data_IF_036710875081
#
_entry.id   IF_036710875081
#
_cell.length_a   1.000
_cell.length_b   1.000
_cell.length_c   1.000
_cell.angle_alpha   90.00
_cell.angle_beta   90.00
_cell.angle_gamma   90.00
#
_symmetry.space_group_name_H-M   'P 1'
#
loop_
_entity.id
_entity.type
_entity.pdbx_description
1 polymer ?
#
# COMPACT_ATOMS: atom_id res chain seq x y z
N UNK A 1 -25.57 9.59 7.03
CA UNK A 1 -24.21 9.61 7.81
C UNK A 1 -22.80 10.29 7.08
N UNK A 2 -21.73 9.45 7.60
CA UNK A 2 -20.00 10.23 7.50
C UNK A 2 -19.91 9.26 6.31
N UNK A 3 -20.10 8.09 6.13
CA UNK A 3 -20.04 7.26 5.51
C UNK A 3 -21.05 7.02 3.78
N UNK A 4 -22.09 7.88 3.95
CA UNK A 4 -22.87 7.96 2.80
C UNK A 4 -21.76 9.19 1.95
N UNK A 5 -21.58 10.41 2.58
CA UNK A 5 -21.13 11.32 2.09
C UNK A 5 -19.75 10.98 0.92
N UNK A 6 -19.00 9.73 1.46
CA UNK A 6 -17.86 9.19 0.68
C UNK A 6 -18.19 7.56 0.03
N UNK A 7 -19.36 7.10 -0.03
CA UNK A 7 -19.53 5.89 -0.62
C UNK A 7 -18.95 5.03 -0.31
N UNK A 8 -19.42 5.06 1.25
CA UNK A 8 -18.43 3.99 1.82
C UNK A 8 -19.84 3.65 2.50
N UNK A 9 -19.46 2.15 3.09
CA UNK A 9 -20.34 1.60 3.77
C UNK A 9 -19.80 0.60 5.02
N UNK A 10 -20.34 0.83 5.56
CA UNK A 10 -19.67 -0.67 7.14
C UNK A 10 -20.62 -2.04 7.50
N UNK A 11 -20.11 -2.55 6.85
CA UNK A 11 -21.25 -3.84 7.22
C UNK A 11 -20.63 -4.96 8.40
N UNK A 12 -21.11 -4.83 9.48
CA UNK A 12 -20.67 -6.04 10.41
C UNK A 12 -20.96 -7.56 10.41
N UNK A 13 -20.79 -7.45 8.74
CA UNK A 13 -20.98 -8.97 8.95
C UNK A 13 -20.48 -9.97 9.73
N UNK A 14 -21.57 -11.39 9.83
CA UNK A 14 -20.88 -12.19 10.40
C UNK A 14 -20.93 -11.71 12.71
N UNK A 15 -21.18 -10.61 12.56
CA UNK A 15 -20.90 -10.28 14.05
C UNK A 15 -22.73 -9.60 14.70
N UNK A 16 -22.96 -10.04 15.88
CA UNK A 16 -24.12 -9.81 16.92
C UNK A 16 -23.98 -8.72 17.53
N UNK A 17 -25.10 -7.89 17.74
CA UNK A 17 -25.39 -7.09 19.03
C UNK A 17 -23.94 -6.23 19.27
N UNK A 18 -23.61 -6.32 20.04
CA UNK A 18 -22.62 -5.32 21.06
C UNK A 18 -21.36 -5.43 20.01
N UNK A 19 -21.16 -6.34 19.37
CA UNK A 19 -19.94 -6.73 18.80
C UNK A 19 -19.67 -6.09 17.54
N UNK A 20 -21.11 -6.24 16.68
CA UNK A 20 -21.73 -5.29 15.80
C UNK A 20 -21.32 -3.87 15.83
N UNK A 21 -21.56 -3.13 16.49
CA UNK A 21 -21.94 -2.00 17.03
C UNK A 21 -20.49 -1.22 17.62
N UNK A 22 -19.71 -2.33 17.95
CA UNK A 22 -18.21 -1.62 18.29
C UNK A 22 -17.46 -1.57 17.00
N UNK A 23 -17.75 -2.54 16.36
CA UNK A 23 -16.72 -2.77 14.72
C UNK A 23 -17.28 -1.54 14.09
N UNK A 24 -18.48 -1.09 14.08
CA UNK A 24 -18.59 -0.22 13.40
C UNK A 24 -18.48 1.05 13.79
N UNK A 25 -18.43 1.13 15.18
CA UNK A 25 -18.34 2.62 15.73
C UNK A 25 -16.32 3.03 15.49
N UNK A 26 -15.68 1.52 15.69
CA UNK A 26 -14.23 1.59 15.52
C UNK A 26 -13.92 1.67 14.42
N UNK A 27 -14.16 0.85 13.00
CA UNK A 27 -13.78 1.40 11.68
C UNK A 27 -14.24 3.30 11.33
N UNK A 28 -15.58 3.26 11.80
CA UNK A 28 -15.74 4.75 11.19
C UNK A 28 -15.03 5.59 12.02
N UNK A 29 -14.09 5.37 13.45
CA UNK A 29 -13.42 6.21 13.85
C UNK A 29 -12.00 6.21 13.55
N UNK A 30 -11.81 5.17 12.70
CA UNK A 30 -10.89 5.52 11.84
C UNK A 30 -10.16 6.00 10.48
N UNK A 31 -11.73 5.53 9.89
CA UNK A 31 -12.30 6.94 9.00
C UNK A 31 -12.35 8.15 9.15
N UNK A 32 -12.55 8.67 10.06
CA UNK A 32 -12.70 9.96 10.65
C UNK A 32 -11.12 10.65 10.75
N UNK A 33 -10.41 9.77 11.24
CA UNK A 33 -8.79 9.76 11.45
C UNK A 33 -8.04 10.32 10.07
N UNK A 34 -8.46 9.16 9.01
CA UNK A 34 -8.04 9.27 7.69
C UNK A 34 -8.54 10.37 6.66
N UNK A 35 -9.86 11.01 7.03
CA UNK A 35 -10.85 12.35 6.74
C UNK A 35 -10.12 13.53 7.23
N UNK A 36 -9.48 13.51 7.90
CA UNK A 36 -8.52 14.74 8.76
C UNK A 36 -7.72 15.16 8.27
N UNK A 37 -7.07 14.31 7.51
CA UNK A 37 -5.34 15.00 6.52
C UNK A 37 -5.55 15.19 5.01
N UNK A 38 -5.00 15.52 4.75
CA UNK A 38 -5.23 15.66 2.98
C UNK A 38 -5.09 15.21 1.95
N UNK A 39 -4.13 14.10 2.36
CA UNK A 39 -4.16 12.82 1.40
C UNK A 39 -5.31 11.96 1.75
N UNK A 40 -6.09 11.72 2.83
CA UNK A 40 -7.52 11.03 3.10
C UNK A 40 -8.66 12.05 2.56
N UNK A 41 -8.55 13.38 2.52
CA UNK A 41 -9.79 13.89 1.70
C UNK A 41 -9.50 13.78 0.28
N UNK A 42 -8.31 13.89 -0.24
CA UNK A 42 -8.38 13.54 -1.70
C UNK A 42 -8.86 11.72 -2.31
N UNK A 43 -7.96 10.94 -1.14
CA UNK A 43 -8.61 9.60 -0.93
C UNK A 43 -10.01 9.57 -1.22
N UNK A 44 -10.75 9.57 0.20
CA UNK A 44 -12.16 9.98 0.05
C UNK A 44 -12.77 10.59 -0.93
N UNK A 45 -12.49 12.18 -1.14
CA UNK A 45 -13.37 12.77 -2.12
C UNK A 45 -13.33 12.15 -3.57
N UNK A 46 -11.97 11.20 -3.95
CA UNK A 46 -11.78 10.55 -5.16
C UNK A 46 -13.03 9.34 -5.42
N UNK A 47 -13.00 8.58 -4.28
CA UNK A 47 -13.82 7.38 -4.13
C UNK A 47 -15.37 7.89 -4.41
N UNK A 48 -15.58 9.09 -3.69
CA UNK A 48 -17.03 9.30 -3.97
C UNK A 48 -17.04 10.19 -5.31
N UNK A 49 -16.48 10.81 -6.13
CA UNK A 49 -16.14 10.95 -7.18
C UNK A 49 -16.80 10.13 -8.16
N UNK A 50 -16.09 8.76 -8.33
CA UNK A 50 -16.57 7.63 -9.17
C UNK A 50 -18.11 6.68 -8.65
N UNK A 51 -18.51 7.42 -7.44
CA UNK A 51 -19.78 7.15 -7.19
C UNK A 51 -20.07 5.53 -6.60
N UNK A 52 -19.61 5.08 -7.20
CA UNK A 52 -20.07 3.19 -6.10
C UNK A 52 -19.34 3.75 -4.64
N UNK A 53 -20.61 2.51 -4.35
CA UNK A 53 -20.56 2.52 -3.03
C UNK A 53 -19.18 1.57 -2.69
N UNK A 54 -17.66 1.38 -1.78
CA UNK A 54 -17.30 0.31 -0.91
C UNK A 54 -17.77 0.15 0.32
N UNK A 55 -17.66 -1.85 0.57
CA UNK A 55 -18.43 -1.83 1.27
C UNK A 55 -17.26 -2.18 2.29
N UNK A 56 -17.02 -1.88 3.90
CA UNK A 56 -15.86 -2.58 4.50
C UNK A 56 -16.97 -3.49 5.57
N UNK A 57 -16.19 -4.77 5.63
CA UNK A 57 -16.30 -5.91 5.89
C UNK A 57 -15.26 -6.59 7.06
N UNK A 58 -15.89 -7.12 8.32
CA UNK A 58 -14.68 -7.55 9.58
C UNK A 58 -14.25 -8.48 8.37
N UNK A 59 -12.46 -8.96 8.84
CA UNK A 59 -11.78 -9.45 8.26
C UNK A 59 -12.02 -11.19 9.04
N UNK A 60 -12.30 -12.06 8.23
CA UNK A 60 -12.29 -13.17 9.07
C UNK A 60 -11.00 -13.79 9.87
N UNK A 61 -11.92 -14.35 10.72
CA UNK A 61 -10.33 -15.16 11.62
C UNK A 61 -10.19 -16.18 11.01
N UNK A 62 -10.88 -17.20 10.44
CA UNK A 62 -10.33 -18.32 10.04
C UNK A 62 -9.55 -18.48 8.47
N UNK A 63 -9.53 -17.68 8.02
CA UNK A 63 -8.38 -17.44 6.93
C UNK A 63 -7.09 -17.37 6.88
N UNK A 64 -6.30 -18.64 8.40
CA UNK A 64 -5.15 -18.49 8.28
C UNK A 64 -4.32 -17.25 8.43
N UNK A 65 -4.58 -16.34 7.51
CA UNK A 65 -3.62 -15.24 7.64
C UNK A 65 -4.57 -14.52 8.60
N UNK A 66 -3.54 -14.64 10.55
CA UNK A 66 -4.33 -14.00 11.17
C UNK A 66 -4.17 -12.28 11.26
N UNK A 67 -3.96 -11.63 10.08
CA UNK A 67 -3.16 -10.27 10.03
C UNK A 67 -3.43 -9.53 8.56
N UNK A 68 -4.57 -9.87 8.07
CA UNK A 68 -5.29 -9.27 6.75
C UNK A 68 -5.64 -8.05 7.21
N UNK A 69 -5.56 -7.20 6.32
CA UNK A 69 -6.78 -6.52 5.53
C UNK A 69 -6.42 -6.67 4.15
N UNK A 70 -7.41 -6.81 3.62
CA UNK A 70 -7.43 -6.54 1.75
C UNK A 70 -8.49 -6.56 1.26
N UNK A 71 -8.52 -6.03 -0.11
CA UNK A 71 -9.80 -6.10 -1.29
C UNK A 71 -9.99 -6.93 -2.07
N UNK A 72 -11.21 -7.44 -2.05
CA UNK A 72 -11.59 -8.42 -2.70
C UNK A 72 -12.14 -7.28 -3.87
N UNK A 73 -11.97 -7.67 -5.62
CA UNK A 73 -12.89 -7.00 -7.00
C UNK A 73 -13.75 -7.52 -6.99
N UNK A 74 -15.23 -7.25 -5.86
CA UNK A 74 -16.48 -7.89 -6.68
C UNK A 74 -16.84 -7.47 -7.67
N UNK A 75 -17.48 -8.21 -8.48
CA UNK A 75 -18.15 -7.85 -9.70
C UNK A 75 -19.74 -8.14 -10.10
N UNK A 76 -20.42 -6.42 -10.06
CA UNK A 76 -21.68 -6.92 -10.29
C UNK A 76 -22.06 -7.40 -12.20
N UNK A 77 -22.62 -8.47 -11.59
CA UNK A 77 -22.78 -9.60 -12.48
C UNK A 77 -23.43 -8.77 -13.95
N UNK A 78 -24.24 -8.33 -13.80
CA UNK A 78 -25.38 -7.50 -15.01
C UNK A 78 -24.47 -6.44 -15.80
N UNK A 79 -23.95 -5.25 -14.75
CA UNK A 79 -23.08 -4.20 -15.41
C UNK A 79 -21.67 -4.38 -15.23
N UNK A 80 -20.74 -5.11 -14.79
CA UNK A 80 -19.57 -5.79 -14.79
C UNK A 80 -18.79 -4.66 -14.28
N UNK A 81 -19.50 -3.91 -13.68
CA UNK A 81 -18.87 -3.03 -12.85
C UNK A 81 -18.41 -3.24 -11.13
N UNK A 82 -16.87 -3.12 -11.08
CA UNK A 82 -16.39 -3.71 -9.79
C UNK A 82 -17.08 -2.66 -8.69
N UNK A 83 -17.47 -3.16 -7.71
CA UNK A 83 -17.50 -2.54 -6.55
C UNK A 83 -16.85 -3.57 -5.26
N UNK A 84 -15.61 -3.05 -4.78
CA UNK A 84 -14.55 -3.58 -4.27
C UNK A 84 -15.45 -3.74 -2.72
N UNK A 85 -14.92 -4.38 -2.32
CA UNK A 85 -14.87 -5.06 -0.92
C UNK A 85 -13.40 -5.23 -0.16
N UNK A 86 -13.27 -4.20 1.24
CA UNK A 86 -12.45 -3.81 2.03
C UNK A 86 -12.95 -5.15 3.00
N UNK A 87 -11.86 -5.63 3.28
CA UNK A 87 -12.01 -6.67 4.48
C UNK A 87 -11.21 -6.17 5.36
N UNK A 88 -11.40 -6.08 7.01
CA UNK A 88 -10.50 -4.98 7.79
C UNK A 88 -11.17 -5.11 9.46
N UNK A 89 -10.40 -5.34 9.67
CA UNK A 89 -10.61 -5.22 11.42
C UNK A 89 -9.69 -4.75 12.19
N UNK A 90 -10.05 -3.37 12.52
CA UNK A 90 -9.49 -2.12 13.37
C UNK A 90 -8.53 -2.94 14.69
N UNK A 91 -9.05 -3.96 15.42
CA UNK A 91 -8.67 -4.54 16.83
C UNK A 91 -7.32 -5.36 16.55
N UNK A 92 -7.47 -5.79 15.11
CA UNK A 92 -6.16 -6.49 15.09
C UNK A 92 -4.86 -6.11 14.74
N UNK A 93 -4.69 -4.82 14.83
CA UNK A 93 -3.59 -3.94 14.51
C UNK A 93 -3.22 -3.19 15.34
N UNK A 94 -3.92 -3.40 16.97
CA UNK A 94 -3.87 -2.54 17.80
C UNK A 94 -2.58 -3.54 19.03
N UNK A 95 -2.15 -2.31 20.09
CA UNK A 95 -1.55 -3.03 20.73
C UNK A 95 -1.81 -4.01 21.28
N UNK A 96 -1.51 -5.43 21.37
CA UNK A 96 -2.14 -7.04 22.07
C UNK A 96 -3.10 -7.85 21.26
N UNK A 97 -2.97 -7.08 19.52
CA UNK A 97 -3.90 -7.84 18.71
C UNK A 97 -2.95 -8.89 18.33
N UNK A 98 -3.04 -10.02 17.38
CA UNK A 98 -2.61 -11.18 16.37
C UNK A 98 -1.26 -10.65 16.08
N UNK A 99 -1.27 -9.12 15.33
CA UNK A 99 -0.86 -8.63 14.49
C UNK A 99 0.39 -7.50 15.23
N UNK A 100 0.11 -7.40 16.47
CA UNK A 100 0.83 -6.03 16.63
C UNK A 100 2.50 -6.94 16.50
N UNK A 101 3.24 -7.68 16.09
CA UNK A 101 4.21 -7.64 15.46
C UNK A 101 4.60 -6.90 14.41
N UNK A 102 4.05 -7.06 13.63
CA UNK A 102 4.32 -6.60 12.11
C UNK A 102 4.80 -5.26 12.02
N UNK A 103 5.74 -4.42 11.40
CA UNK A 103 6.59 -2.59 11.35
C UNK A 103 5.02 -1.76 10.58
N UNK A 104 4.91 -0.78 10.83
CA UNK A 104 3.24 -0.28 10.43
C UNK A 104 2.74 -0.34 11.44
N UNK A 105 3.30 -1.16 12.61
CA UNK A 105 2.20 -1.47 13.63
C UNK A 105 1.78 0.14 14.50
N UNK A 106 0.45 -0.33 15.02
CA UNK A 106 -0.35 1.01 16.11
C UNK A 106 -1.41 2.19 15.05
N UNK A 107 -0.86 1.61 14.08
CA UNK A 107 -1.72 2.58 12.95
C UNK A 107 -2.80 2.05 11.55
N UNK A 108 -3.96 1.21 12.79
CA UNK A 108 -5.08 0.97 12.00
C UNK A 108 -5.28 1.90 11.24
N UNK A 109 -5.37 3.34 10.76
CA UNK A 109 -5.60 3.93 9.86
C UNK A 109 -4.62 3.97 8.17
N UNK A 110 -2.99 3.72 8.46
CA UNK A 110 -2.67 3.27 7.41
C UNK A 110 -2.94 2.01 6.47
N UNK A 111 -2.83 1.06 7.37
CA UNK A 111 -3.32 0.10 6.98
C UNK A 111 -4.93 0.04 6.26
N UNK A 112 -5.77 0.48 7.06
CA UNK A 112 -7.35 1.07 5.95
C UNK A 112 -7.00 2.04 4.85
N UNK A 113 -6.10 3.11 4.83
CA UNK A 113 -5.68 3.86 4.16
C UNK A 113 -5.33 3.34 2.47
N UNK A 114 -4.48 2.26 2.50
CA UNK A 114 -3.55 1.32 1.59
C UNK A 114 -5.07 0.84 1.10
N UNK A 115 -5.87 -0.21 2.03
CA UNK A 115 -6.75 -1.16 1.05
C UNK A 115 -7.66 -0.05 0.41
N UNK A 116 -8.42 1.05 1.09
CA UNK A 116 -9.04 2.06 0.44
C UNK A 116 -8.31 2.83 -0.94
N UNK A 117 -6.92 2.52 -1.10
CA UNK A 117 -6.52 2.93 -2.35
C UNK A 117 -6.40 1.39 -3.61
N UNK A 118 -6.51 0.48 -2.74
CA UNK A 118 -6.67 -0.61 -3.83
C UNK A 118 -8.39 -0.74 -4.41
N UNK A 119 -9.11 -0.29 -3.34
CA UNK A 119 -10.59 -0.17 -3.47
C UNK A 119 -10.41 1.41 -4.81
N UNK A 120 -10.34 2.13 -4.44
CA UNK A 120 -10.25 3.25 -5.47
C UNK A 120 -9.51 3.00 -7.06
N UNK A 121 -8.36 2.22 -6.91
CA UNK A 121 -7.81 1.66 -8.36
C UNK A 121 -8.96 0.30 -9.10
N UNK A 122 -9.52 0.18 -7.97
CA UNK A 122 -10.08 -1.32 -8.63
C UNK A 122 -11.80 -0.53 -9.32
N UNK A 123 -11.82 0.47 -8.42
CA UNK A 123 -12.78 1.70 -9.42
C UNK A 123 -12.53 1.99 -10.54
N UNK A 124 -11.63 2.92 -10.14
CA UNK A 124 -11.41 3.49 -11.18
C UNK A 124 -10.42 2.71 -12.66
N UNK A 125 -10.33 1.69 -12.05
CA UNK A 125 -9.98 0.63 -13.45
C UNK A 125 -11.18 -0.08 -14.15
N UNK A 126 -11.74 0.03 -13.35
CA UNK A 126 -13.28 -1.20 -13.65
C UNK A 126 -13.98 -1.34 -14.98
N UNK A 127 -13.80 0.17 -16.36
CA UNK A 127 -13.95 -0.10 -17.41
C UNK A 127 -12.99 -1.06 -18.50
N UNK A 128 -11.52 -1.14 -17.78
CA UNK A 128 -10.43 -1.71 -18.75
C UNK A 128 -10.52 -2.90 -17.93
N UNK A 129 -11.11 -3.97 -18.80
CA UNK A 129 -11.00 -5.21 -18.84
C UNK A 129 -10.05 -6.00 -18.72
N UNK A 130 -8.96 -5.61 -19.16
CA UNK A 130 -7.55 -5.79 -19.67
C UNK A 130 -6.29 -5.81 -18.62
N UNK A 131 -6.99 -4.74 -17.37
CA UNK A 131 -5.86 -4.74 -16.25
C UNK A 131 -5.22 -6.05 -15.89
N UNK A 132 -4.20 -6.56 -16.32
CA UNK A 132 -3.51 -7.18 -15.60
C UNK A 132 -2.22 -6.84 -14.48
N UNK A 133 -2.33 -7.61 -13.38
CA UNK A 133 -1.14 -7.07 -12.66
C UNK A 133 -0.09 -6.85 -12.74
N UNK A 134 0.95 -5.96 -13.29
CA UNK A 134 2.12 -5.78 -13.26
C UNK A 134 3.02 -6.40 -12.28
N UNK A 135 3.55 -7.61 -12.11
CA UNK A 135 4.84 -7.88 -11.13
C UNK A 135 5.80 -7.34 -11.02
N UNK A 136 6.07 -6.66 -10.07
CA UNK A 136 7.53 -5.96 -9.47
C UNK A 136 8.71 -6.60 -9.55
N UNK A 137 9.55 -5.99 -10.04
CA UNK A 137 11.39 -6.62 -10.86
C UNK A 137 12.38 -5.75 -10.12
N UNK A 138 13.54 -5.89 -10.21
CA UNK A 138 14.61 -5.06 -10.23
C UNK A 138 14.37 -4.42 -8.82
N UNK A 139 14.92 -3.31 -8.64
CA UNK A 139 15.00 -2.59 -7.24
C UNK A 139 13.59 -2.88 -6.35
N UNK A 140 12.69 -2.70 -7.19
CA UNK A 140 10.88 -2.96 -6.40
C UNK A 140 10.37 -4.20 -6.16
N UNK A 141 11.26 -5.23 -6.36
CA UNK A 141 10.60 -6.41 -6.47
C UNK A 141 9.99 -6.76 -5.12
N UNK A 142 10.27 -6.03 -4.18
CA UNK A 142 9.31 -6.43 -2.57
C UNK A 142 8.10 -5.40 -2.56
N UNK A 143 7.23 -4.85 -3.64
CA UNK A 143 5.97 -4.30 -3.46
C UNK A 143 5.32 -5.69 -4.42
N UNK A 144 5.69 -6.63 -4.63
CA UNK A 144 4.98 -7.44 -5.51
C UNK A 144 4.65 -7.51 -6.92
N UNK A 145 3.48 -6.57 -6.86
CA UNK A 145 2.63 -6.06 -7.85
C UNK A 145 2.93 -4.50 -7.96
N UNK A 146 2.11 -4.05 -9.38
CA UNK A 146 2.33 -2.83 -9.30
C UNK A 146 1.33 -1.72 -8.53
N UNK A 147 -0.42 -2.75 -8.24
CA UNK A 147 -1.32 -2.19 -7.15
C UNK A 147 -0.70 -1.95 -5.85
N UNK A 148 0.39 -2.74 -5.29
CA UNK A 148 0.80 -2.61 -4.29
C UNK A 148 1.66 -1.89 -3.86
N UNK A 149 2.58 -1.56 -4.89
CA UNK A 149 4.13 -0.30 -5.23
C UNK A 149 2.88 1.30 -4.94
N UNK A 150 1.76 1.03 -5.84
CA UNK A 150 0.98 2.33 -5.83
C UNK A 150 0.33 2.62 -4.50
N UNK A 151 -0.32 1.41 -3.45
CA UNK A 151 -0.97 1.51 -2.28
C UNK A 151 0.03 1.86 -0.80
N UNK A 152 1.85 1.17 -1.31
CA UNK A 152 2.38 1.68 -0.37
C UNK A 152 2.69 2.90 -0.78
N UNK A 153 2.91 3.62 -1.89
CA UNK A 153 3.81 4.87 -2.06
C UNK A 153 2.60 5.65 -1.69
N UNK A 154 0.96 6.10 -1.84
CA UNK A 154 0.25 6.46 -1.11
C UNK A 154 0.20 6.59 0.46
N UNK A 155 0.49 5.28 0.89
CA UNK A 155 -0.01 5.11 2.47
C UNK A 155 1.81 5.71 2.97
N UNK A 156 2.54 5.99 2.20
CA UNK A 156 3.98 6.20 2.89
C UNK A 156 3.83 7.98 2.59
N UNK A 157 3.33 8.27 1.51
CA UNK A 157 2.74 10.22 1.79
C UNK A 157 1.72 10.39 2.66
N UNK A 158 0.75 9.38 3.20
CA UNK A 158 0.14 9.41 4.20
C UNK A 158 0.68 9.57 5.64
N UNK A 159 1.48 8.44 5.84
CA UNK A 159 2.11 8.22 7.01
C UNK A 159 3.21 9.47 7.17
N UNK A 160 4.28 10.28 6.37
CA UNK A 160 4.65 10.97 6.10
C UNK A 160 3.68 12.56 6.16
N UNK A 161 2.62 12.96 5.72
CA UNK A 161 2.14 14.08 6.07
C UNK A 161 1.62 14.14 7.60
N UNK A 162 1.27 13.08 8.36
CA UNK A 162 1.43 12.78 9.71
C UNK A 162 2.45 12.64 10.60
N UNK A 163 3.14 12.75 10.08
CA UNK A 163 4.53 12.98 11.20
C UNK A 163 5.39 11.94 11.24
N UNK A 164 4.89 11.08 10.79
CA UNK A 164 5.68 9.38 10.97
C UNK A 164 6.98 8.96 10.09
N UNK A 165 7.58 10.25 9.41
CA UNK A 165 8.14 9.53 8.20
C UNK A 165 9.26 8.37 8.78
N UNK A 166 9.86 7.84 9.84
CA UNK A 166 10.17 6.49 10.25
C UNK A 166 9.68 4.96 10.39
N UNK A 167 8.45 5.35 9.67
CA UNK A 167 7.47 4.58 9.51
C UNK A 167 7.22 4.43 8.03
N UNK A 168 8.20 4.96 7.30
CA UNK A 168 7.82 4.53 5.64
C UNK A 168 8.38 3.10 5.14
N UNK A 169 7.56 2.69 4.54
CA UNK A 169 7.84 1.16 3.70
C UNK A 169 8.38 0.95 2.68
N UNK A 170 9.24 0.24 2.76
CA UNK A 170 9.93 -0.27 1.62
C UNK A 170 9.62 -1.42 0.84
N UNK A 171 8.68 -1.92 1.24
CA UNK A 171 8.31 -3.29 1.08
C UNK A 171 6.46 -3.20 0.88
N UNK A 172 5.24 -3.85 0.11
CA UNK A 172 4.20 -4.52 0.85
C UNK A 172 3.72 -5.12 1.68
N UNK A 173 4.98 -5.81 2.14
CA UNK A 173 4.76 -6.36 3.65
C UNK A 173 4.69 -6.07 5.07
N UNK A 174 5.02 -4.69 4.68
CA UNK A 174 5.61 -4.07 6.22
C UNK A 174 6.72 -4.12 6.73
N UNK A 175 7.31 -4.96 6.11
CA UNK A 175 8.39 -5.79 7.01
C UNK A 175 9.74 -5.05 7.17
N UNK A 176 9.82 -3.97 5.96
CA UNK A 176 11.24 -3.65 5.49
C UNK A 176 11.17 -1.87 5.57
N UNK A 177 11.50 -1.38 6.53
CA UNK A 177 10.92 0.54 6.29
C UNK A 177 11.92 0.87 5.08
N UNK A 178 11.54 1.76 4.60
CA UNK A 178 11.83 2.58 3.64
C UNK A 178 13.58 2.99 3.41
N UNK A 179 14.07 2.35 2.86
CA UNK A 179 15.71 2.93 2.71
C UNK A 179 15.96 4.36 3.29
N UNK A 180 16.89 5.01 4.48
CA UNK A 180 16.44 6.27 4.55
C UNK A 180 17.36 7.46 3.77
N UNK A 181 17.89 6.77 2.77
CA UNK A 181 18.69 7.52 1.80
C UNK A 181 17.31 7.30 0.53
N UNK A 182 16.44 7.04 -0.05
CA UNK A 182 15.06 6.90 -0.55
C UNK A 182 13.86 7.93 0.46
N UNK A 183 14.45 8.27 1.35
CA UNK A 183 13.43 8.68 2.05
C UNK A 183 13.04 10.35 1.82
N UNK A 184 13.90 11.08 0.69
CA UNK A 184 13.35 12.17 0.06
C UNK A 184 12.76 11.95 -1.27
N UNK A 185 11.78 12.70 -1.49
CA UNK A 185 10.72 12.97 -2.65
C UNK A 185 11.50 12.72 -4.25
N UNK A 186 12.32 12.72 -4.30
CA UNK A 186 12.96 13.12 -5.67
C UNK A 186 13.95 11.49 -5.69
N UNK A 187 14.74 11.58 -4.73
CA UNK A 187 15.75 10.35 -4.53
C UNK A 187 15.13 8.77 -4.06
N UNK A 188 13.44 8.62 -4.19
CA UNK A 188 12.68 7.71 -4.00
C UNK A 188 12.85 7.37 -5.52
N UNK A 189 13.17 8.13 -6.51
CA UNK A 189 13.20 7.48 -7.99
C UNK A 189 14.37 6.78 -8.72
N UNK A 190 15.34 6.48 -7.47
CA UNK A 190 16.64 5.78 -7.74
C UNK A 190 16.33 4.99 -6.45
N UNK A 191 14.90 4.05 -6.66
CA UNK A 191 14.64 2.89 -5.64
C UNK A 191 14.61 1.32 -7.08
N UNK A 192 14.63 1.96 -8.33
CA UNK A 192 15.06 1.30 -9.06
C UNK A 192 14.94 1.75 -10.76
N UNK A 193 15.37 1.19 -11.58
CA UNK A 193 15.22 2.08 -13.08
C UNK A 193 14.14 1.99 -13.70
N UNK A 194 12.81 1.78 -13.19
CA UNK A 194 11.25 1.39 -13.56
C UNK A 194 10.71 2.28 -12.69
N UNK A 195 11.24 3.03 -11.49
CA UNK A 195 10.47 3.81 -10.47
C UNK A 195 9.71 4.66 -11.30
N UNK A 196 10.42 5.51 -12.10
CA UNK A 196 9.78 7.20 -13.06
C UNK A 196 8.38 6.21 -13.69
N UNK A 197 9.00 5.57 -14.34
CA UNK A 197 8.10 4.70 -15.55
C UNK A 197 6.37 4.43 -14.94
N UNK A 198 6.75 3.73 -13.77
CA UNK A 198 5.60 3.48 -12.81
C UNK A 198 5.00 4.62 -11.81
N UNK A 199 5.49 5.69 -11.45
CA UNK A 199 5.00 6.55 -10.93
C UNK A 199 4.68 7.58 -12.34
N UNK A 200 4.90 7.52 -13.51
CA UNK A 200 4.27 7.91 -14.54
C UNK A 200 3.28 7.40 -14.99
N UNK A 201 3.05 6.37 -14.75
CA UNK A 201 1.81 5.48 -15.29
C UNK A 201 0.97 5.37 -14.69
N UNK A 202 1.04 5.68 -13.18
CA UNK A 202 -0.14 5.80 -12.01
C UNK A 202 -0.84 7.29 -12.23
N UNK A 203 -0.29 8.82 -12.64
CA UNK A 203 -0.21 9.65 -12.68
C UNK A 203 -1.05 10.07 -14.32
N UNK A 204 -0.60 9.39 -15.24
CA UNK A 204 -1.28 8.58 -16.61
C UNK A 204 -2.68 7.84 -16.67
N UNK A 205 -2.66 7.35 -15.51
CA UNK A 205 -4.26 6.18 -14.97
C UNK A 205 -4.91 6.84 -14.53
N UNK A 206 -4.49 7.81 -13.54
CA UNK A 206 -5.62 8.17 -11.98
C UNK A 206 -4.70 9.82 -12.09
N UNK A 207 -5.21 10.52 -13.29
CA UNK A 207 -4.69 11.96 -12.89
C UNK A 207 -5.01 13.00 -12.23
N UNK A 208 -6.68 12.71 -12.07
CA UNK A 208 -7.10 13.60 -10.52
C UNK A 208 -6.75 12.99 -9.36
N UNK A 209 -6.60 12.17 -9.21
CA UNK A 209 -6.44 11.34 -7.66
C UNK A 209 -4.70 11.53 -7.47
N UNK A 210 -4.04 11.51 -8.29
CA UNK A 210 -2.40 11.20 -8.00
C UNK A 210 -1.76 13.24 -8.42
N UNK A 211 -2.80 13.80 -8.99
CA UNK A 211 -2.85 15.40 -8.92
C UNK A 211 -3.17 15.82 -7.54
N UNK A 212 -4.39 15.52 -7.17
CA UNK A 212 -4.40 15.52 -5.65
C UNK A 212 -3.37 15.27 -4.63
N UNK A 213 -2.94 14.41 -4.65
CA UNK A 213 -1.82 13.66 -3.72
C UNK A 213 -0.57 14.91 -3.95
N UNK A 214 -0.44 14.92 -5.25
CA UNK A 214 0.59 15.66 -5.36
C UNK A 214 0.83 17.16 -4.55
N UNK A 215 -0.29 17.34 -3.82
CA UNK A 215 -0.43 18.95 -3.49
C UNK A 215 -0.23 18.51 -2.19
N UNK A 216 -0.60 17.56 -0.96
CA UNK A 216 -0.52 17.05 -0.13
C UNK A 216 1.39 17.79 0.72
N UNK A 217 0.84 18.55 1.77
CA UNK A 217 2.27 18.65 2.21
C UNK A 217 3.03 18.07 3.21
N UNK A 218 4.04 16.97 2.35
CA UNK A 218 4.39 15.99 3.50
C UNK A 218 6.17 15.89 2.89
N UNK A 219 6.48 15.66 4.13
CA UNK A 219 8.42 15.29 3.73
C UNK A 219 8.30 14.63 2.38
N UNK A 220 7.94 13.41 2.46
CA UNK A 220 8.03 12.42 1.31
C UNK A 220 6.44 12.68 0.06
N UNK A 221 6.63 12.89 -0.68
CA UNK A 221 5.73 12.66 -1.50
C UNK A 221 6.40 12.78 -3.29
N UNK A 222 6.96 11.77 -3.62
CA UNK A 222 6.93 11.15 -4.86
C UNK A 222 6.25 11.90 -6.18
N UNK A 223 4.92 12.17 -5.86
CA UNK A 223 3.76 12.42 -6.75
C UNK A 223 4.71 14.08 -6.88
N UNK A 224 4.35 14.67 -5.83
CA UNK A 224 4.56 15.91 -5.76
C UNK A 224 6.09 16.21 -6.47
N UNK A 225 7.04 16.08 -6.63
CA UNK A 225 8.08 15.42 -7.11
C UNK A 225 8.14 15.11 -8.51
N UNK A 226 7.32 14.56 -8.92
CA UNK A 226 7.03 14.08 -10.26
C UNK A 226 6.37 15.18 -10.67
N UNK A 227 5.66 15.63 -10.20
CA UNK A 227 4.89 16.80 -10.95
C UNK A 227 5.88 18.26 -11.09
N UNK A 228 6.36 18.62 -10.04
CA UNK A 228 7.49 19.57 -9.77
C UNK A 228 8.27 19.25 -11.16
N UNK A 229 8.92 18.10 -11.29
CA UNK A 229 10.44 17.93 -12.36
C UNK A 229 10.06 16.94 -12.43
N UNK A 230 9.55 16.73 -14.00
CA UNK A 230 9.47 14.65 -13.96
C UNK A 230 11.14 14.58 -14.84
N UNK A 231 12.09 16.02 -15.31
CA UNK A 231 13.08 15.02 -16.01
C UNK A 231 13.86 14.51 -14.70
N UNK A 232 14.04 15.69 -13.40
CA UNK A 232 14.76 14.87 -12.45
C UNK A 232 13.93 14.00 -12.12
N UNK A 233 13.31 13.41 -11.85
CA UNK A 233 12.79 12.15 -11.44
C UNK A 233 13.38 10.91 -12.60
N UNK A 234 13.34 11.38 -13.69
CA UNK A 234 13.45 10.44 -14.66
C UNK A 234 15.39 10.27 -14.27
N UNK A 235 16.08 11.61 -14.53
CA UNK A 235 17.42 11.06 -13.75
C UNK A 235 17.85 10.22 -12.97
N UNK A 236 17.60 10.76 -11.89
CA UNK A 236 17.52 9.46 -10.21
C UNK A 236 16.97 8.28 -10.68
N UNK A 237 16.04 7.66 -11.71
CA UNK A 237 15.77 6.72 -12.21
C UNK A 237 16.63 6.09 -12.56
N UNK A 238 17.92 6.85 -13.33
CA UNK A 238 19.03 6.35 -14.83
C UNK A 238 19.87 6.62 -13.60
N UNK A 239 20.29 6.90 -12.23
CA UNK A 239 21.28 6.54 -11.73
C UNK A 239 22.45 5.47 -11.63
N UNK A 240 23.43 5.38 -11.35
CA UNK A 240 24.01 4.09 -11.66
C UNK A 240 23.21 3.32 -9.98
N UNK A 241 23.33 3.45 -9.07
CA UNK A 241 22.67 3.83 -7.83
C UNK A 241 20.70 2.92 -7.73
N UNK A 242 20.16 3.13 -9.08
CA UNK A 242 18.93 2.55 -9.25
C UNK A 242 19.09 1.04 -10.29
N UNK A 243 20.27 0.88 -10.83
CA UNK A 243 20.40 -0.12 -10.96
C UNK A 243 21.28 -1.20 -10.39
N UNK A 244 21.77 -0.75 -9.40
CA UNK A 244 22.64 -1.71 -8.77
C UNK A 244 21.24 -2.27 -7.74
N UNK A 245 20.33 -1.70 -7.41
CA UNK A 245 18.65 -1.66 -6.46
C UNK A 245 18.45 -2.83 -7.49
N UNK A 246 18.08 -2.53 -8.98
CA UNK A 246 17.52 -4.01 -10.02
C UNK A 246 18.41 -5.26 -10.05
N UNK A 247 19.40 -5.07 -9.95
CA UNK A 247 20.54 -6.16 -10.09
C UNK A 247 20.51 -6.45 -8.46
N UNK A 248 20.54 -6.20 -7.64
CA UNK A 248 20.06 -7.13 -6.01
C UNK A 248 18.68 -7.51 -5.64
N UNK A 249 17.72 -6.98 -6.63
CA UNK A 249 16.68 -7.57 -6.37
C UNK A 249 16.34 -8.54 -7.47
N UNK A 250 17.02 -8.92 -8.64
CA UNK A 250 16.92 -9.83 -9.20
C UNK A 250 17.73 -11.12 -8.06
N UNK A 251 18.74 -10.76 -7.32
CA UNK A 251 19.49 -12.04 -6.77
C UNK A 251 18.40 -12.17 -5.08
N UNK A 252 17.88 -11.03 -4.58
CA UNK A 252 16.67 -11.21 -3.74
C UNK A 252 16.09 -12.08 -3.47
N UNK A 253 15.15 -12.19 -4.65
CA UNK A 253 14.08 -12.99 -5.73
C UNK A 253 14.38 -14.38 -5.28
N UNK A 254 15.78 -14.86 -6.36
CA UNK A 254 16.35 -15.81 -6.51
C UNK A 254 16.44 -16.44 -5.09
N UNK A 255 17.12 -15.85 -4.04
CA UNK A 255 17.35 -16.68 -2.69
C UNK A 255 16.19 -16.53 -1.78
N UNK A 256 15.46 -16.02 -2.10
CA UNK A 256 13.96 -16.14 -1.42
C UNK A 256 13.27 -17.22 -1.49
N UNK A 257 13.16 -17.49 -2.76
CA UNK A 257 12.67 -18.64 -3.67
C UNK A 257 13.65 -19.76 -3.13
N UNK A 258 14.46 -19.76 -3.23
CA UNK A 258 15.65 -21.07 -2.22
C UNK A 258 15.22 -21.04 -1.42
N UNK A 259 15.27 -20.06 -0.59
CA UNK A 259 14.96 -20.39 1.08
C UNK A 259 13.71 -21.29 1.44
N UNK A 260 12.51 -20.39 0.62
CA UNK A 260 11.44 -21.49 0.79
C UNK A 260 10.68 -22.87 0.26
N UNK A 261 11.95 -23.06 -0.69
CA UNK A 261 12.04 -24.56 -0.50
C UNK A 261 12.75 -25.65 -0.03
N UNK A 262 13.56 -24.91 1.00
CA UNK A 262 14.37 -25.55 1.80
C UNK A 262 13.40 -25.85 2.95
N UNK A 263 12.70 -24.85 3.55
CA UNK A 263 11.80 -24.86 4.78
C UNK A 263 10.99 -26.36 4.65
N UNK A 264 10.95 -27.16 5.79
CA UNK A 264 9.78 -27.81 5.58
C UNK A 264 8.54 -26.95 6.10
N UNK A 265 7.35 -27.24 5.34
CA UNK A 265 6.21 -26.58 5.51
C UNK A 265 6.01 -26.86 6.85
N UNK A 266 5.83 -25.55 7.45
CA UNK A 266 5.32 -25.35 9.29
C UNK A 266 6.48 -25.29 10.42
N UNK A 267 7.32 -24.97 9.37
CA UNK A 267 8.58 -24.20 10.19
C UNK A 267 8.19 -22.60 10.76
N UNK A 268 8.80 -22.54 11.99
CA UNK A 268 8.67 -20.90 12.38
C UNK A 268 9.65 -19.90 11.43
N UNK A 269 9.36 -18.81 11.05
CA UNK A 269 9.75 -18.31 10.19
C UNK A 269 11.39 -17.55 11.39
N UNK A 270 12.71 -18.34 10.90
CA UNK A 270 14.11 -18.11 11.63
C UNK A 270 14.86 -16.86 10.74
N UNK A 271 14.07 -15.67 11.13
CA UNK A 271 14.65 -14.55 10.00
C UNK A 271 16.20 -14.42 10.55
N UNK A 272 16.98 -14.47 10.21
CA UNK A 272 18.14 -14.08 10.50
C UNK A 272 18.72 -12.12 10.31
N UNK A 273 19.13 -11.63 11.56
CA UNK A 273 19.67 -10.41 11.27
C UNK A 273 19.84 -9.61 9.94
N UNK A 274 19.53 -8.92 9.01
CA UNK A 274 19.90 -8.31 7.94
C UNK A 274 21.32 -7.83 7.65
N UNK A 275 21.95 -8.11 6.50
CA UNK A 275 23.34 -8.14 6.53
C UNK A 275 24.23 -6.43 6.71
N UNK A 276 24.80 -6.06 7.54
CA UNK A 276 25.10 -4.70 7.96
C UNK A 276 25.69 -4.14 5.95
N UNK A 277 24.91 -3.26 5.54
CA UNK A 277 24.84 -2.35 4.50
C UNK A 277 26.43 -1.76 4.57
N UNK A 278 27.04 -2.56 3.29
CA UNK A 278 28.63 -2.12 2.79
C UNK A 278 29.50 -3.86 2.98
N UNK A 279 28.78 -4.90 3.16
CA UNK A 279 29.41 -5.88 3.42
C UNK A 279 29.53 -6.33 1.66
N UNK A 280 31.40 -6.31 1.31
CA UNK A 280 31.47 -6.66 -0.33
C UNK A 280 31.14 -8.10 -0.45
N UNK A 281 30.08 -8.30 -1.63
CA UNK A 281 29.66 -9.57 -2.13
C UNK A 281 31.03 -10.43 -2.35
N UNK A 282 31.23 -11.50 -1.60
CA UNK A 282 32.45 -12.70 -2.50
C UNK A 282 31.37 -12.95 -2.98
N UNK A 283 32.17 -12.74 -4.33
CA UNK A 283 31.96 -13.90 -6.01
C UNK A 283 32.21 -15.02 -5.62
N UNK A 284 31.95 -16.39 -5.92
CA UNK A 284 32.51 -17.39 -6.13
C UNK A 284 33.38 -17.48 -6.85
#
# INVERSE_FOLDING_TARGET
MFEDAFKLKITPAGLEKDAATQYTSAVRAVLYKIHQSQSGKALLGSIRFHGFVVDIIPYPDEEGDACGADVEPNYDQVTTIVMPTVRYTPGKFTKGGSCAHLPGKGWTESILFHELVHALRDISQSKRRDYTGVVMTGGLYRYDTFEEFIAVLCEDIYTSERGNPHMLLGDHRGITPLDPELADSFKFFASGSRTYRFVARFCQENPGFSKLMSQVRASFNPLAAYYKDPQKALRYSSQPSAHERDADGVWGKMFERKRERTLPPGGPPNVPAPRPYGAPIRRP
#
